data_IF_820638650173
#
_entry.id   IF_820638650173
#
_cell.length_a   1.000
_cell.length_b   1.000
_cell.length_c   1.000
_cell.angle_alpha   90.00
_cell.angle_beta   90.00
_cell.angle_gamma   90.00
#
_symmetry.space_group_name_H-M   'P 1'
#
loop_
_entity.id
_entity.type
_entity.pdbx_description
1 polymer ?
#
# COMPACT_ATOMS: atom_id res chain seq x y z
N UNK A 1 1.25 17.56 -7.05
CA UNK A 1 1.57 17.13 -8.07
C UNK A 1 2.85 16.84 -8.14
N UNK A 2 3.13 15.98 -9.86
CA UNK A 2 4.18 15.23 -9.86
C UNK A 2 4.59 14.96 -10.60
N UNK A 3 5.71 14.78 -11.32
CA UNK A 3 6.41 15.21 -13.24
C UNK A 3 7.32 14.63 -13.35
N UNK A 4 7.49 13.94 -14.37
CA UNK A 4 9.47 13.87 -15.16
C UNK A 4 8.67 14.24 -16.76
N UNK A 5 10.00 13.57 -17.61
CA UNK A 5 10.20 14.29 -18.48
C UNK A 5 8.85 13.82 -19.84
N UNK A 6 8.31 12.90 -19.28
CA UNK A 6 6.94 12.65 -20.26
C UNK A 6 6.10 12.74 -19.92
N UNK A 7 5.10 12.47 -17.96
CA UNK A 7 4.07 12.84 -17.64
C UNK A 7 3.98 14.40 -16.69
N UNK A 8 2.94 14.76 -16.26
CA UNK A 8 2.60 15.59 -15.31
C UNK A 8 1.21 14.56 -14.63
N UNK A 9 1.54 14.40 -13.60
CA UNK A 9 0.27 13.95 -12.74
C UNK A 9 -0.41 14.38 -11.49
N UNK A 10 -1.99 14.07 -11.45
CA UNK A 10 -2.54 15.27 -10.51
C UNK A 10 -3.32 14.13 -9.35
N UNK A 11 -2.56 14.23 -8.32
CA UNK A 11 -3.67 13.50 -7.41
C UNK A 11 -4.92 14.71 -6.81
N UNK A 12 -6.12 14.14 -7.34
CA UNK A 12 -7.11 15.34 -6.12
C UNK A 12 -7.43 14.43 -5.23
N UNK A 13 -7.78 14.62 -4.03
CA UNK A 13 -8.08 14.08 -2.58
C UNK A 13 -8.72 14.83 -2.42
N UNK A 14 -9.95 14.16 -1.10
CA UNK A 14 -10.72 14.72 -0.64
C UNK A 14 -11.31 13.75 0.79
N UNK A 15 -11.34 14.19 1.57
CA UNK A 15 -11.37 13.61 3.35
C UNK A 15 -12.86 14.26 4.05
N UNK A 16 -13.74 13.47 3.65
CA UNK A 16 -15.23 13.37 4.61
C UNK A 16 -15.43 12.80 5.17
N UNK A 17 -15.05 13.05 6.63
CA UNK A 17 -15.20 11.84 7.76
C UNK A 17 -16.45 11.21 7.97
N UNK A 18 -17.66 11.95 7.59
CA UNK A 18 -19.18 11.27 7.83
C UNK A 18 -19.57 10.71 6.38
N UNK A 19 -18.51 10.15 5.54
CA UNK A 19 -18.85 9.42 4.12
C UNK A 19 -18.37 8.00 4.59
N UNK A 20 -18.41 6.88 3.42
CA UNK A 20 -18.11 5.69 3.50
C UNK A 20 -17.86 5.77 1.80
N UNK A 21 -16.54 5.57 1.70
CA UNK A 21 -14.91 5.50 2.15
C UNK A 21 -15.13 7.29 2.57
N UNK A 22 -14.49 7.68 3.83
CA UNK A 22 -14.22 8.96 4.13
C UNK A 22 -12.82 9.28 2.99
N UNK A 23 -12.20 8.44 2.77
CA UNK A 23 -11.44 9.36 1.62
C UNK A 23 -11.87 8.55 0.32
N UNK A 24 -11.89 9.77 -0.62
CA UNK A 24 -12.39 9.58 -2.25
C UNK A 24 -10.72 10.57 -2.98
N UNK A 25 -10.39 9.71 -3.91
CA UNK A 25 -9.32 10.53 -4.63
C UNK A 25 -9.46 9.62 -6.34
N UNK A 26 -9.19 10.80 -7.32
CA UNK A 26 -8.65 10.33 -8.76
C UNK A 26 -7.37 11.24 -9.09
N UNK A 27 -6.86 10.44 -10.14
CA UNK A 27 -5.33 10.59 -10.62
C UNK A 27 -5.66 11.16 -11.89
N UNK A 28 -5.11 12.75 -12.22
CA UNK A 28 -4.64 12.74 -13.80
C UNK A 28 -3.68 12.26 -14.47
N UNK A 29 -3.82 11.66 -15.55
CA UNK A 29 -2.14 11.67 -15.87
C UNK A 29 -2.18 12.51 -17.33
N UNK A 30 -1.30 13.08 -17.60
CA UNK A 30 -1.49 14.51 -18.74
C UNK A 30 0.03 14.31 -18.98
N UNK A 31 -0.29 14.20 -20.33
CA UNK A 31 1.14 14.25 -21.29
C UNK A 31 1.97 15.60 -21.57
N UNK A 32 3.18 15.56 -21.31
CA UNK A 32 4.34 16.89 -21.17
C UNK A 32 4.66 16.90 -22.51
N UNK A 33 4.14 16.53 -23.85
CA UNK A 33 4.33 16.53 -24.82
C UNK A 33 3.21 17.12 -25.83
N UNK A 34 2.16 16.89 -25.59
CA UNK A 34 0.91 17.61 -26.04
C UNK A 34 -0.14 18.65 -25.03
N UNK A 35 0.73 18.17 -23.36
CA UNK A 35 -0.45 18.84 -22.44
C UNK A 35 -1.89 18.21 -22.36
N UNK A 36 -2.20 17.30 -23.27
CA UNK A 36 -3.59 16.09 -23.29
C UNK A 36 -3.49 15.55 -22.04
N UNK A 37 -4.71 15.53 -20.99
CA UNK A 37 -5.06 14.32 -20.40
C UNK A 37 -5.33 12.63 -21.09
N UNK A 38 -4.10 12.03 -20.64
CA UNK A 38 -4.03 10.84 -21.43
C UNK A 38 -4.70 9.35 -20.37
N UNK A 39 -4.60 9.90 -19.22
CA UNK A 39 -5.71 9.11 -18.37
C UNK A 39 -6.29 9.37 -17.06
N UNK A 40 -7.00 8.94 -16.51
CA UNK A 40 -7.56 9.32 -15.67
C UNK A 40 -8.34 8.15 -14.37
N UNK A 41 -7.49 7.89 -13.28
CA UNK A 41 -7.15 6.74 -12.83
C UNK A 41 -7.87 6.94 -11.17
N UNK A 42 -8.55 5.95 -10.68
CA UNK A 42 -8.75 5.34 -9.21
C UNK A 42 -7.76 5.96 -8.54
N UNK A 43 -7.49 7.07 -7.76
CA UNK A 43 -6.63 7.52 -6.99
C UNK A 43 -6.43 6.85 -6.06
N UNK A 44 -7.99 6.47 -5.32
CA UNK A 44 -8.42 5.92 -4.09
C UNK A 44 -7.62 4.04 -4.13
N UNK A 45 -7.37 3.60 -4.69
CA UNK A 45 -7.01 1.85 -5.52
C UNK A 45 -5.54 2.36 -5.20
N UNK A 46 -5.32 3.30 -6.27
CA UNK A 46 -3.63 4.18 -6.64
C UNK A 46 -2.90 3.66 -5.21
N UNK A 47 -3.51 4.49 -4.45
CA UNK A 47 -2.80 5.44 -2.72
C UNK A 47 -3.03 4.23 -1.62
N UNK A 48 -3.91 3.13 -1.91
CA UNK A 48 -3.46 2.10 -0.58
C UNK A 48 -2.06 1.27 -1.63
N UNK A 49 -2.25 0.76 -2.88
CA UNK A 49 -1.12 0.11 -3.27
C UNK A 49 0.28 0.98 -3.13
N UNK A 50 0.30 2.33 -4.03
CA UNK A 50 1.26 2.52 -3.55
C UNK A 50 2.20 2.94 -2.53
N UNK A 51 1.13 3.14 -1.04
CA UNK A 51 1.69 3.45 -0.17
C UNK A 51 1.66 2.21 0.43
N UNK A 52 1.58 0.68 0.04
CA UNK A 52 1.94 -0.46 0.58
C UNK A 52 3.23 -0.69 -0.05
N UNK A 53 3.00 -0.75 -1.42
CA UNK A 53 4.28 -0.89 -1.99
C UNK A 53 5.72 -0.43 -1.89
N UNK A 54 5.91 1.44 -1.55
CA UNK A 54 6.83 2.26 -0.95
C UNK A 54 7.23 1.51 0.24
N UNK A 55 6.60 1.53 1.31
CA UNK A 55 6.30 1.18 2.95
C UNK A 55 7.13 -1.15 2.66
N UNK A 56 7.02 -1.39 1.82
CA UNK A 56 7.67 -2.27 1.49
C UNK A 56 8.99 -2.79 0.91
N UNK A 57 8.81 -2.46 0.14
CA UNK A 57 10.40 -1.64 -0.57
C UNK A 57 11.36 -1.23 0.62
N UNK A 58 11.12 -0.16 1.46
CA UNK A 58 11.67 0.21 2.24
C UNK A 58 12.22 -0.81 3.02
N UNK A 59 11.12 -1.49 3.60
CA UNK A 59 11.25 -2.67 4.69
C UNK A 59 12.44 -3.51 4.47
N UNK A 60 12.63 -3.30 2.57
CA UNK A 60 13.34 -4.56 2.22
C UNK A 60 14.55 -4.32 1.92
N UNK A 61 15.08 -2.91 2.08
CA UNK A 61 16.38 -2.31 1.88
C UNK A 61 16.83 -2.14 3.67
N UNK A 62 15.77 -1.65 4.64
CA UNK A 62 16.39 -1.65 5.42
C UNK A 62 16.42 -3.24 6.30
N UNK A 63 16.31 -3.92 5.92
CA UNK A 63 16.51 -5.27 6.28
C UNK A 63 17.12 -6.18 5.59
N UNK A 64 18.01 -6.03 4.75
CA UNK A 64 18.20 -6.48 3.32
C UNK A 64 19.64 -7.59 4.14
N UNK A 65 20.45 -6.79 4.92
CA UNK A 65 21.65 -8.04 5.98
C UNK A 65 20.81 -8.61 6.73
N UNK A 66 19.67 -8.68 7.04
CA UNK A 66 19.05 -9.78 8.00
C UNK A 66 18.11 -10.74 7.68
N UNK A 67 17.69 -10.56 6.13
CA UNK A 67 16.68 -11.28 4.89
C UNK A 67 17.26 -13.07 5.04
N UNK A 68 16.78 -14.09 5.52
CA UNK A 68 17.08 -15.44 5.24
C UNK A 68 17.20 -15.61 4.15
N UNK A 69 18.23 -17.08 4.00
CA UNK A 69 18.69 -17.51 2.63
C UNK A 69 17.36 -17.66 2.10
N UNK A 70 17.78 -17.86 0.82
CA UNK A 70 16.60 -17.98 -0.20
C UNK A 70 16.37 -19.75 -0.26
N UNK A 71 15.02 -20.24 -0.10
CA UNK A 71 14.85 -22.27 0.01
C UNK A 71 14.99 -21.62 2.21
N UNK A 72 15.35 -20.96 2.99
CA UNK A 72 15.74 -21.58 4.29
C UNK A 72 13.80 -21.21 5.18
N UNK A 73 13.69 -21.89 6.23
CA UNK A 73 12.46 -21.65 7.19
C UNK A 73 12.61 -19.85 7.85
N UNK A 74 11.83 -19.14 7.83
CA UNK A 74 12.04 -18.03 8.29
C UNK A 74 11.29 -17.27 9.80
N UNK A 75 11.86 -17.15 10.30
CA UNK A 75 11.49 -17.46 11.50
C UNK A 75 11.12 -15.67 12.07
N UNK A 76 10.89 -14.23 10.91
CA UNK A 76 10.28 -13.65 10.63
C UNK A 76 9.09 -13.43 11.27
N UNK A 77 8.37 -12.21 11.66
CA UNK A 77 7.40 -11.79 12.14
C UNK A 77 7.34 -10.65 11.65
N UNK A 78 5.64 -10.70 11.17
CA UNK A 78 5.33 -9.31 10.89
C UNK A 78 4.24 -8.75 11.74
N UNK A 79 4.30 -8.26 12.29
CA UNK A 79 3.19 -7.27 12.87
C UNK A 79 2.19 -6.17 12.33
N UNK A 80 1.16 -6.32 11.92
CA UNK A 80 0.53 -5.35 11.58
C UNK A 80 -0.52 -4.88 12.51
N UNK A 81 -0.46 -3.63 13.10
CA UNK A 81 -1.01 -2.60 13.70
C UNK A 81 -2.25 -2.20 13.00
N UNK A 82 -3.27 -1.99 12.97
CA UNK A 82 -4.65 -1.32 12.33
C UNK A 82 -5.35 -2.21 11.44
N UNK A 83 -6.89 -2.61 11.34
CA UNK A 83 -7.30 -3.48 10.43
C UNK A 83 -8.07 -2.19 9.39
N UNK A 84 -7.55 -1.56 9.34
CA UNK A 84 -7.98 -0.49 8.05
C UNK A 84 -7.93 -0.63 6.32
N UNK A 85 -8.46 -0.28 5.84
CA UNK A 85 -8.28 -0.40 4.31
C UNK A 85 -6.90 -0.70 3.60
N UNK A 86 -5.73 0.15 4.47
CA UNK A 86 -4.60 -0.36 3.97
C UNK A 86 -3.81 -1.45 4.29
N UNK A 87 -3.92 -1.95 5.62
CA UNK A 87 -4.07 -2.96 6.06
C UNK A 87 -3.67 -4.71 5.16
N UNK A 88 -4.41 -4.84 4.45
CA UNK A 88 -4.09 -5.84 3.44
C UNK A 88 -3.39 -5.81 2.91
N UNK A 89 -3.60 -4.49 2.10
CA UNK A 89 -2.09 -4.06 0.98
C UNK A 89 -0.47 -4.06 1.73
N UNK A 90 -0.95 -3.84 2.80
CA UNK A 90 1.07 -4.00 3.50
C UNK A 90 1.27 -5.22 3.55
N UNK A 91 0.05 -6.23 4.28
CA UNK A 91 0.42 -7.25 4.54
C UNK A 91 0.81 -7.97 3.32
N UNK A 92 0.33 -7.76 2.10
CA UNK A 92 0.38 -8.66 0.74
C UNK A 92 1.85 -8.01 0.04
N UNK A 93 2.17 -6.64 0.17
CA UNK A 93 3.30 -6.29 -0.28
C UNK A 93 4.55 -6.36 0.59
N UNK A 94 3.96 -6.39 1.91
CA UNK A 94 5.46 -6.76 2.24
C UNK A 94 6.12 -8.60 2.13
N UNK A 95 4.91 -9.15 2.40
CA UNK A 95 5.21 -10.31 1.92
C UNK A 95 5.64 -11.09 0.77
N UNK A 96 5.60 -9.61 -0.36
CA UNK A 96 5.98 -10.17 -1.78
C UNK A 96 7.17 -9.31 -2.04
N UNK A 97 8.03 -8.94 -0.94
CA UNK A 97 9.43 -8.74 -0.80
C UNK A 97 9.93 -9.78 0.08
N UNK A 98 9.93 -10.11 1.53
CA UNK A 98 10.44 -10.56 2.26
C UNK A 98 9.11 -11.75 2.63
N UNK A 99 10.09 -13.17 3.08
CA UNK A 99 9.77 -14.06 3.38
C UNK A 99 9.11 -13.92 4.95
N UNK A 100 7.99 -14.11 5.57
CA UNK A 100 7.65 -13.94 7.06
C UNK A 100 7.17 -15.54 7.49
N UNK A 101 7.39 -16.11 8.84
CA UNK A 101 6.76 -17.38 9.24
C UNK A 101 5.31 -17.03 9.58
N UNK A 102 5.45 -15.52 10.28
CA UNK A 102 3.83 -15.41 10.90
C UNK A 102 3.64 -13.82 10.49
N UNK A 103 2.00 -13.56 10.23
CA UNK A 103 1.50 -11.98 10.51
C UNK A 103 0.66 -12.51 11.34
N UNK A 104 0.99 -11.46 12.56
CA UNK A 104 0.50 -11.01 13.11
C UNK A 104 -0.92 -10.03 12.95
N UNK A 105 -2.02 -9.63 13.57
CA UNK A 105 -2.79 -8.70 13.30
C UNK A 105 -3.53 -7.88 14.87
N UNK A 106 -3.62 -7.08 14.62
CA UNK A 106 -3.98 -6.48 16.05
C UNK A 106 -4.71 -5.09 15.87
N UNK A 107 -5.77 -4.89 16.12
CA UNK A 107 -6.93 -3.84 16.54
C UNK A 107 -7.62 -3.40 17.31
N UNK A 108 -8.50 -2.73 16.71
CA UNK A 108 -9.13 -1.85 18.16
C UNK A 108 -10.53 -2.76 18.27
N UNK A 109 -10.50 -3.65 17.42
CA UNK A 109 -12.45 -4.13 17.26
C UNK A 109 -11.71 -6.27 17.05
N UNK A 110 -12.03 -6.95 17.28
CA UNK A 110 -11.75 -8.18 17.27
C UNK A 110 -12.39 -8.54 16.08
N UNK A 111 -13.51 -8.01 16.02
CA UNK A 111 -14.30 -8.52 14.40
C UNK A 111 -13.83 -8.35 13.47
N UNK A 112 -13.03 -6.86 13.26
CA UNK A 112 -12.25 -6.15 12.54
C UNK A 112 -10.78 -7.11 11.86
N UNK A 113 -10.15 -7.81 13.23
CA UNK A 113 -8.64 -8.45 13.45
C UNK A 113 -9.02 -9.81 12.84
N UNK A 114 -10.31 -10.61 13.18
CA UNK A 114 -10.68 -11.93 12.75
C UNK A 114 -10.70 -11.57 10.96
N UNK A 115 -11.34 -10.43 10.32
CA UNK A 115 -12.03 -10.42 9.01
C UNK A 115 -10.93 -10.13 8.70
N UNK A 116 -10.06 -9.17 8.96
CA UNK A 116 -8.71 -9.26 8.11
C UNK A 116 -7.59 -10.50 8.12
N UNK A 117 -7.76 -11.36 9.43
CA UNK A 117 -7.06 -12.58 8.79
C UNK A 117 -7.75 -13.56 8.28
N UNK A 118 -9.05 -13.28 7.79
CA UNK A 118 -9.78 -14.42 6.97
C UNK A 118 -9.48 -14.21 5.53
N UNK A 119 -9.04 -12.78 5.17
CA UNK A 119 -8.84 -12.70 3.81
C UNK A 119 -7.69 -12.47 3.44
#
# INVERSE_FOLDING_TARGET
>A
PAWDDTHVVVKLVTVFPRTTPSVKATLQVISQETGETVALLAGSELTLRRTAASSALAASLLTASVQPPLGSPSTRVLLMIGTGKLAPHLVAAHCAVARYGEVLVWGRSEAKDAAMVAA
#
